data_IF_973828933854
#
_entry.id   IF_973828933854
#
_cell.length_a   1.000
_cell.length_b   1.000
_cell.length_c   1.000
_cell.angle_alpha   90.00
_cell.angle_beta   90.00
_cell.angle_gamma   90.00
#
_symmetry.space_group_name_H-M   'P 1'
#
loop_
_entity.id
_entity.type
_entity.pdbx_description
1 polymer ?
#
# COMPACT_ATOMS: atom_id res chain seq x y z
N UNK A 1 -65.99 -14.40 -118.54
CA UNK A 1 -66.22 -14.29 -117.11
C UNK A 1 -65.04 -15.22 -116.62
N UNK A 2 -63.76 -14.89 -116.36
CA UNK A 2 -63.01 -15.94 -115.87
C UNK A 2 -61.81 -14.96 -115.67
N UNK A 3 -61.91 -13.99 -114.59
CA UNK A 3 -60.45 -12.61 -114.32
C UNK A 3 -60.84 -12.76 -112.52
N UNK A 4 -61.51 -13.07 -111.80
CA UNK A 4 -61.80 -12.64 -110.29
C UNK A 4 -61.75 -13.61 -109.48
N UNK A 5 -60.82 -14.80 -109.83
CA UNK A 5 -60.43 -15.74 -108.26
C UNK A 5 -58.97 -15.83 -107.66
N UNK A 6 -58.36 -15.09 -108.43
CA UNK A 6 -56.95 -14.93 -107.68
C UNK A 6 -56.11 -13.79 -106.80
N UNK A 7 -57.28 -13.31 -106.74
CA UNK A 7 -56.72 -11.94 -105.44
C UNK A 7 -57.56 -12.17 -104.33
N UNK A 8 -57.89 -13.68 -103.89
CA UNK A 8 -58.33 -13.73 -102.44
C UNK A 8 -57.32 -14.99 -102.11
N UNK A 9 -56.54 -15.48 -102.32
CA UNK A 9 -55.89 -16.34 -101.64
C UNK A 9 -54.67 -15.95 -101.00
N UNK A 10 -54.05 -14.38 -101.46
CA UNK A 10 -52.78 -14.07 -101.26
C UNK A 10 -52.65 -13.38 -100.03
N UNK A 11 -53.83 -12.74 -99.10
CA UNK A 11 -53.93 -12.07 -98.09
C UNK A 11 -53.75 -12.91 -96.50
N UNK A 12 -53.79 -14.49 -96.79
CA UNK A 12 -54.01 -15.13 -95.66
C UNK A 12 -52.63 -15.43 -95.10
N UNK A 13 -51.96 -15.83 -96.27
CA UNK A 13 -50.56 -16.15 -96.08
C UNK A 13 -49.65 -15.64 -95.17
N UNK A 14 -49.79 -14.36 -95.73
CA UNK A 14 -48.68 -12.53 -94.84
C UNK A 14 -49.32 -12.61 -93.36
N UNK A 15 -50.67 -12.73 -92.61
CA UNK A 15 -51.22 -13.15 -91.39
C UNK A 15 -50.62 -14.12 -90.40
N UNK A 16 -50.39 -15.33 -91.00
CA UNK A 16 -49.81 -16.21 -90.44
C UNK A 16 -48.19 -16.31 -90.08
N UNK A 17 -47.80 -15.99 -91.12
CA UNK A 17 -46.05 -15.51 -90.84
C UNK A 17 -45.89 -14.61 -89.71
N UNK A 18 -46.64 -13.43 -89.63
CA UNK A 18 -46.92 -12.16 -88.81
C UNK A 18 -46.87 -12.69 -87.44
N UNK A 19 -48.44 -13.48 -86.85
CA UNK A 19 -48.26 -14.26 -86.07
C UNK A 19 -47.37 -14.94 -85.18
N UNK A 20 -46.72 -15.91 -86.19
CA UNK A 20 -45.98 -16.36 -85.50
C UNK A 20 -44.72 -15.88 -85.16
N UNK A 21 -44.00 -14.24 -86.27
CA UNK A 21 -43.09 -13.98 -85.24
C UNK A 21 -43.15 -13.58 -84.35
N UNK A 22 -44.55 -12.34 -83.59
CA UNK A 22 -45.05 -11.93 -82.65
C UNK A 22 -44.61 -12.95 -81.67
N UNK A 23 -45.55 -14.53 -81.48
CA UNK A 23 -45.22 -15.27 -80.44
C UNK A 23 -43.82 -15.71 -80.31
N UNK A 24 -42.92 -15.89 -81.43
CA UNK A 24 -41.39 -16.71 -81.16
C UNK A 24 -40.65 -15.31 -80.38
N UNK A 25 -41.30 -13.48 -80.85
CA UNK A 25 -40.29 -13.16 -79.84
C UNK A 25 -40.91 -12.48 -78.45
N UNK A 26 -42.20 -12.88 -78.17
CA UNK A 26 -42.47 -12.60 -76.90
C UNK A 26 -42.03 -14.02 -75.80
N UNK A 27 -41.91 -15.09 -76.39
CA UNK A 27 -41.53 -16.25 -75.76
C UNK A 27 -39.86 -15.80 -75.48
N UNK A 28 -39.07 -15.43 -76.45
CA UNK A 28 -37.91 -15.28 -75.89
C UNK A 28 -37.42 -13.72 -74.83
N UNK A 29 -38.58 -13.04 -74.96
CA UNK A 29 -38.48 -12.11 -74.11
C UNK A 29 -38.77 -12.52 -72.51
N UNK A 30 -39.84 -13.36 -72.24
CA UNK A 30 -40.78 -13.92 -71.08
C UNK A 30 -39.45 -15.04 -70.87
N UNK A 31 -38.88 -15.42 -71.43
CA UNK A 31 -37.71 -16.17 -71.14
C UNK A 31 -36.68 -15.64 -70.40
N UNK A 32 -36.12 -14.63 -71.36
CA UNK A 32 -35.21 -13.51 -70.65
C UNK A 32 -35.15 -12.69 -69.56
N UNK A 33 -36.66 -12.80 -69.24
CA UNK A 33 -37.11 -11.78 -67.99
C UNK A 33 -36.82 -13.07 -66.61
N UNK A 34 -37.30 -14.40 -66.68
CA UNK A 34 -37.17 -15.06 -66.13
C UNK A 34 -35.75 -15.36 -65.80
N UNK A 35 -35.22 -15.24 -66.91
CA UNK A 35 -33.86 -16.03 -66.58
C UNK A 35 -32.78 -14.86 -65.74
N UNK A 36 -33.10 -13.36 -65.89
CA UNK A 36 -32.44 -12.49 -65.61
C UNK A 36 -32.81 -12.32 -64.09
N UNK A 37 -34.40 -12.59 -63.86
CA UNK A 37 -34.56 -12.80 -62.57
C UNK A 37 -34.00 -13.70 -61.22
N UNK A 38 -33.89 -15.08 -62.47
CA UNK A 38 -33.02 -15.85 -61.41
C UNK A 38 -31.37 -15.72 -61.01
N UNK A 39 -31.09 -15.31 -61.91
CA UNK A 39 -29.97 -15.34 -62.09
C UNK A 39 -29.55 -13.35 -60.84
N UNK A 40 -30.62 -12.96 -60.95
CA UNK A 40 -30.48 -12.01 -59.38
C UNK A 40 -30.97 -12.32 -58.19
N UNK A 41 -31.45 -13.22 -58.43
CA UNK A 41 -32.41 -13.86 -56.55
C UNK A 41 -30.71 -14.72 -56.32
N UNK A 42 -30.12 -15.68 -57.04
CA UNK A 42 -28.49 -16.04 -56.76
C UNK A 42 -27.81 -14.96 -56.82
N UNK A 43 -27.84 -13.73 -57.07
CA UNK A 43 -26.60 -13.01 -56.59
C UNK A 43 -26.95 -12.42 -55.33
N UNK A 44 -27.81 -12.08 -54.80
CA UNK A 44 -28.92 -11.56 -54.07
C UNK A 44 -28.23 -12.80 -52.33
N UNK A 45 -28.93 -13.77 -52.77
CA UNK A 45 -28.08 -14.95 -51.34
C UNK A 45 -26.66 -15.24 -51.21
N UNK A 46 -26.00 -15.17 -52.24
CA UNK A 46 -24.68 -15.49 -51.75
C UNK A 46 -24.25 -14.21 -51.69
N UNK A 47 -24.55 -12.87 -51.86
CA UNK A 47 -24.39 -11.64 -50.74
C UNK A 47 -24.50 -12.10 -49.91
N UNK A 48 -25.50 -12.41 -48.79
CA UNK A 48 -26.23 -12.66 -47.88
C UNK A 48 -25.49 -13.79 -47.52
N UNK A 49 -25.18 -14.70 -47.49
CA UNK A 49 -24.62 -15.90 -47.02
C UNK A 49 -23.27 -15.73 -46.80
N UNK A 50 -22.49 -14.50 -47.44
CA UNK A 50 -21.27 -13.71 -47.69
C UNK A 50 -21.09 -12.98 -45.90
N UNK A 51 -22.25 -11.96 -46.18
CA UNK A 51 -22.28 -10.88 -44.85
C UNK A 51 -22.67 -11.52 -43.59
N UNK A 52 -23.51 -12.63 -43.68
CA UNK A 52 -23.57 -13.85 -42.20
C UNK A 52 -22.30 -14.13 -41.70
N UNK A 53 -21.78 -14.54 -42.72
CA UNK A 53 -20.27 -15.50 -42.56
C UNK A 53 -19.20 -14.41 -41.69
N UNK A 54 -19.26 -13.70 -42.80
CA UNK A 54 -18.09 -12.31 -41.94
C UNK A 54 -18.61 -11.82 -40.74
N UNK A 55 -19.84 -11.57 -40.42
CA UNK A 55 -20.38 -10.81 -38.98
C UNK A 55 -19.71 -12.31 -37.89
N UNK A 56 -19.95 -13.53 -38.42
CA UNK A 56 -19.76 -14.59 -37.55
C UNK A 56 -18.61 -14.52 -37.39
N UNK A 57 -17.54 -14.53 -38.14
CA UNK A 57 -16.16 -14.58 -38.03
C UNK A 57 -15.79 -13.20 -36.85
N UNK A 58 -16.03 -12.45 -37.13
CA UNK A 58 -15.71 -10.81 -36.36
C UNK A 58 -16.44 -11.02 -35.17
N UNK A 59 -16.96 -11.63 -35.34
CA UNK A 59 -18.13 -11.70 -33.72
C UNK A 59 -16.84 -12.70 -32.54
N UNK A 60 -16.60 -14.35 -33.40
CA UNK A 60 -16.09 -14.76 -33.14
C UNK A 60 -14.26 -14.25 -32.48
N UNK A 61 -13.78 -13.34 -33.56
CA UNK A 61 -12.31 -12.52 -33.28
C UNK A 61 -11.96 -11.37 -32.64
N UNK A 62 -13.69 -10.66 -32.47
CA UNK A 62 -14.06 -10.08 -31.12
C UNK A 62 -13.57 -10.53 -29.70
N UNK A 63 -14.17 -11.83 -29.57
CA UNK A 63 -14.39 -12.47 -28.41
C UNK A 63 -12.93 -13.65 -28.07
N UNK A 64 -12.60 -13.74 -28.97
CA UNK A 64 -10.82 -14.30 -29.00
C UNK A 64 -10.46 -13.23 -28.07
N UNK A 65 -10.13 -11.67 -29.05
CA UNK A 65 -9.42 -10.73 -28.63
C UNK A 65 -9.53 -9.86 -27.27
N UNK A 66 -11.13 -9.78 -26.40
CA UNK A 66 -11.28 -10.25 -25.43
C UNK A 66 -10.97 -10.77 -24.37
N UNK A 67 -10.91 -11.86 -24.26
CA UNK A 67 -10.48 -13.20 -24.13
C UNK A 67 -8.87 -13.10 -23.49
N UNK A 68 -7.76 -12.53 -24.66
CA UNK A 68 -6.55 -12.23 -24.78
C UNK A 68 -6.30 -10.83 -23.81
N UNK A 69 -6.98 -9.91 -24.07
CA UNK A 69 -7.02 -8.68 -23.02
C UNK A 69 -7.43 -8.44 -21.52
N UNK A 70 -8.55 -9.63 -21.38
CA UNK A 70 -8.25 -9.60 -19.90
C UNK A 70 -7.70 -10.55 -19.45
N UNK A 71 -7.53 -12.11 -20.03
CA UNK A 71 -6.40 -12.51 -19.65
C UNK A 71 -4.77 -11.85 -19.03
N UNK A 72 -4.60 -11.03 -20.33
CA UNK A 72 -2.92 -9.79 -20.12
C UNK A 72 -3.42 -9.21 -18.76
N UNK A 73 -4.95 -8.83 -19.08
CA UNK A 73 -4.81 -7.72 -17.80
C UNK A 73 -5.07 -8.48 -16.33
N UNK A 74 -5.32 -9.97 -16.08
CA UNK A 74 -5.25 -10.66 -15.25
C UNK A 74 -4.14 -11.03 -14.98
N UNK A 75 -3.25 -11.48 -15.77
CA UNK A 75 -1.35 -11.20 -15.89
C UNK A 75 -0.86 -10.45 -15.35
N UNK A 76 -1.53 -9.37 -15.87
CA UNK A 76 -0.65 -7.77 -15.26
C UNK A 76 -1.22 -7.57 -14.12
N UNK A 77 -1.93 -7.52 -13.28
CA UNK A 77 -2.57 -7.55 -12.05
C UNK A 77 -1.95 -8.28 -11.09
N UNK A 78 -1.44 -9.73 -11.46
CA UNK A 78 -0.89 -10.34 -10.92
C UNK A 78 0.50 -10.50 -10.45
N UNK A 79 1.26 -9.87 -11.74
CA UNK A 79 3.12 -9.40 -11.57
C UNK A 79 3.00 -8.52 -11.04
N UNK A 80 2.26 -7.36 -11.32
CA UNK A 80 1.78 -6.05 -10.30
C UNK A 80 1.96 -6.66 -9.01
N UNK A 81 0.84 -7.48 -8.43
CA UNK A 81 1.04 -7.97 -7.09
C UNK A 81 2.31 -8.48 -7.00
N UNK A 82 2.42 -9.75 -7.99
CA UNK A 82 4.22 -10.47 -6.89
C UNK A 82 5.11 -9.28 -7.18
N UNK A 83 5.37 -8.09 -7.86
CA UNK A 83 6.61 -7.28 -7.74
C UNK A 83 5.71 -6.62 -6.62
N UNK A 84 4.79 -5.85 -6.30
CA UNK A 84 4.51 -5.97 -4.94
C UNK A 84 5.35 -5.98 -3.78
N UNK A 85 4.79 -7.58 -3.93
CA UNK A 85 5.33 -8.39 -2.33
C UNK A 85 7.05 -9.05 -2.03
N UNK A 86 7.36 -8.50 -3.83
CA UNK A 86 8.55 -9.08 -3.82
C UNK A 86 9.90 -7.63 -4.05
N UNK A 87 9.40 -6.64 -4.14
CA UNK A 87 10.02 -5.49 -4.13
C UNK A 87 9.52 -4.32 -2.90
N UNK A 88 8.46 -4.50 -2.18
CA UNK A 88 8.32 -4.12 -0.99
C UNK A 88 9.06 -4.49 -0.04
N UNK A 89 10.58 -3.92 0.30
CA UNK A 89 11.65 -4.27 1.18
C UNK A 89 11.57 -4.92 2.49
N UNK A 90 10.76 -6.06 2.14
CA UNK A 90 9.92 -6.53 3.34
C UNK A 90 10.50 -8.00 3.77
N UNK A 91 10.65 -8.68 2.25
CA UNK A 91 11.18 -10.20 2.05
C UNK A 91 12.32 -10.24 1.39
N UNK A 92 13.33 -10.50 1.63
CA UNK A 92 14.69 -10.76 1.18
C UNK A 92 15.70 -9.49 0.14
N UNK A 93 15.20 -8.21 0.92
CA UNK A 93 16.62 -7.38 0.20
C UNK A 93 17.81 -7.34 1.29
N UNK A 94 18.78 -7.65 1.29
CA UNK A 94 19.80 -7.55 1.97
C UNK A 94 20.38 -6.36 2.36
N UNK A 95 19.25 -4.97 2.09
CA UNK A 95 19.71 -3.86 2.49
C UNK A 95 18.55 -3.61 2.00
N UNK A 96 18.07 -2.23 3.34
CA UNK A 96 16.88 -1.69 3.51
C UNK A 96 17.11 -0.41 4.77
N UNK A 97 16.06 0.75 4.68
CA UNK A 97 16.77 1.46 5.61
C UNK A 97 14.95 2.23 5.52
N UNK A 98 14.84 2.51 6.72
CA UNK A 98 13.66 2.75 7.35
C UNK A 98 13.96 4.23 8.05
N UNK A 99 13.16 5.14 8.33
CA UNK A 99 13.67 6.23 8.84
C UNK A 99 12.10 6.56 9.49
N UNK A 100 12.04 6.46 11.44
CA UNK A 100 10.73 6.74 11.78
C UNK A 100 10.81 8.21 12.44
N UNK A 101 9.76 9.15 12.40
CA UNK A 101 9.49 10.55 13.04
C UNK A 101 8.25 9.85 13.81
N UNK A 102 8.51 10.46 14.96
CA UNK A 102 7.80 9.71 15.91
C UNK A 102 7.17 10.92 16.77
N UNK A 103 6.03 11.54 17.42
CA UNK A 103 5.95 12.06 18.54
C UNK A 103 4.74 11.28 19.10
N UNK A 104 4.96 11.44 20.82
CA UNK A 104 4.45 11.02 22.05
C UNK A 104 4.37 11.64 23.26
N UNK A 105 3.70 11.04 24.25
CA UNK A 105 3.72 11.55 25.53
C UNK A 105 3.83 9.85 26.08
N UNK A 106 4.05 10.25 27.24
CA UNK A 106 5.07 8.94 28.54
C UNK A 106 4.69 9.53 29.35
N UNK A 107 4.28 8.72 30.81
CA UNK A 107 4.02 8.29 31.68
C UNK A 107 5.56 7.88 32.40
N UNK A 108 5.90 8.50 33.34
CA UNK A 108 7.53 8.34 33.93
C UNK A 108 7.33 7.86 35.43
N UNK A 109 7.87 6.74 35.94
CA UNK A 109 7.87 6.15 37.23
C UNK A 109 8.95 5.84 37.59
N UNK A 110 9.51 7.33 38.81
CA UNK A 110 11.34 6.82 39.45
C UNK A 110 10.81 6.32 40.98
N UNK A 111 11.46 5.71 40.94
CA UNK A 111 11.64 5.04 42.14
C UNK A 111 13.05 5.50 42.76
N UNK A 112 13.09 5.95 43.87
CA UNK A 112 14.48 6.28 45.20
C UNK A 112 14.41 5.50 45.68
N UNK A 113 15.96 5.14 45.28
CA UNK A 113 16.05 4.07 47.19
C UNK A 113 16.85 5.21 48.12
N UNK A 114 16.48 5.34 49.15
CA UNK A 114 16.65 6.29 49.79
C UNK A 114 16.86 5.43 51.79
N UNK A 115 17.99 6.25 52.04
CA UNK A 115 18.32 5.79 53.71
C UNK A 115 18.24 6.76 54.52
N UNK A 116 16.50 6.67 54.73
CA UNK A 116 16.01 8.01 55.53
C UNK A 116 15.34 8.90 54.48
N UNK A 117 13.78 8.65 54.66
CA UNK A 117 12.97 9.40 53.93
C UNK A 117 12.52 10.53 54.16
N UNK A 118 13.39 11.69 54.25
CA UNK A 118 13.04 13.21 55.03
C UNK A 118 12.45 13.65 54.14
N UNK A 119 12.76 13.61 52.76
CA UNK A 119 12.34 14.54 51.77
C UNK A 119 10.68 13.96 50.88
N UNK A 120 10.45 13.02 51.87
CA UNK A 120 9.14 11.90 50.99
C UNK A 120 9.13 11.38 49.33
N UNK A 121 10.74 11.13 48.98
CA UNK A 121 11.22 10.76 47.79
C UNK A 121 10.63 9.12 47.40
N UNK A 122 10.30 8.62 48.84
CA UNK A 122 9.77 7.11 48.77
C UNK A 122 8.74 7.38 48.47
N UNK A 123 7.70 8.71 48.31
CA UNK A 123 6.44 8.21 47.91
C UNK A 123 6.29 9.47 46.40
N UNK A 124 7.31 9.41 45.24
CA UNK A 124 7.57 9.83 43.92
C UNK A 124 6.11 9.49 43.51
N UNK A 125 5.50 10.46 42.52
CA UNK A 125 4.78 10.33 41.99
C UNK A 125 5.09 10.44 40.65
N UNK A 126 4.07 9.66 39.46
CA UNK A 126 4.48 9.82 38.13
C UNK A 126 4.54 11.00 37.65
N UNK A 127 4.78 11.95 36.70
CA UNK A 127 4.51 12.81 35.66
C UNK A 127 4.50 12.55 34.63
N UNK A 128 3.24 13.10 33.30
CA UNK A 128 3.58 12.90 31.85
C UNK A 128 4.66 14.03 31.52
N UNK A 129 5.33 13.23 30.37
CA UNK A 129 5.95 14.26 29.86
C UNK A 129 5.88 13.94 28.16
N UNK A 130 5.86 14.82 27.41
CA UNK A 130 6.58 14.64 25.93
C UNK A 130 7.72 14.36 25.40
N UNK A 131 7.43 13.34 24.25
CA UNK A 131 8.64 12.19 23.58
C UNK A 131 8.78 12.88 21.96
N UNK A 132 9.56 13.32 21.61
CA UNK A 132 10.00 13.30 20.21
C UNK A 132 11.20 12.57 19.78
N UNK A 133 11.20 12.29 18.42
CA UNK A 133 12.11 11.46 18.01
C UNK A 133 12.47 10.74 16.73
N UNK A 134 13.36 10.70 16.41
CA UNK A 134 13.80 10.10 14.61
C UNK A 134 14.55 9.15 15.36
N UNK A 135 13.89 7.79 14.64
CA UNK A 135 14.90 6.46 14.59
C UNK A 135 15.19 5.50 13.14
N UNK A 136 15.80 5.56 12.61
CA UNK A 136 16.71 4.71 11.74
C UNK A 136 17.32 3.39 11.80
N UNK A 137 16.52 2.40 10.85
CA UNK A 137 16.63 1.31 11.27
C UNK A 137 17.22 0.34 9.63
N UNK A 138 18.08 0.05 9.52
CA UNK A 138 18.71 -0.66 8.77
C UNK A 138 18.50 -2.75 8.41
N UNK A 139 17.98 -2.87 7.76
CA UNK A 139 18.06 -4.41 7.81
C UNK A 139 19.37 -5.25 7.24
N UNK A 140 19.63 -5.97 8.21
CA UNK A 140 20.62 -6.83 7.54
C UNK A 140 20.59 -8.49 7.64
N UNK A 141 20.31 -9.40 6.55
CA UNK A 141 20.29 -10.41 6.56
C UNK A 141 18.69 -10.91 7.17
N UNK A 142 18.05 -10.15 7.49
CA UNK A 142 16.83 -10.49 8.44
C UNK A 142 16.49 -10.07 9.93
N UNK A 143 17.97 -9.59 10.28
CA UNK A 143 17.49 -8.64 11.15
C UNK A 143 17.71 -7.18 10.98
N UNK A 144 16.51 -6.59 11.78
CA UNK A 144 17.17 -4.86 11.22
C UNK A 144 17.85 -4.59 12.70
N UNK A 145 18.74 -3.78 12.64
CA UNK A 145 19.76 -2.98 13.91
C UNK A 145 19.44 -1.18 13.86
N UNK A 146 18.22 -1.14 14.62
CA UNK A 146 17.96 0.41 14.97
C UNK A 146 18.89 1.27 15.53
N UNK A 147 18.78 2.76 15.26
CA UNK A 147 19.68 3.26 16.53
C UNK A 147 18.45 4.89 15.81
N UNK A 148 18.81 5.77 17.17
CA UNK A 148 18.06 7.39 16.65
C UNK A 148 18.35 8.22 17.74
N UNK A 149 17.57 9.39 18.16
CA UNK A 149 17.43 10.37 18.88
C UNK A 149 16.20 10.52 19.26
N UNK A 150 15.90 9.97 20.37
CA UNK A 150 14.49 10.55 21.13
C UNK A 150 14.98 10.91 22.23
N UNK A 151 14.22 12.85 21.91
CA UNK A 151 14.07 13.51 23.15
C UNK A 151 12.81 12.85 24.28
N UNK A 152 12.87 12.91 25.43
CA UNK A 152 12.42 12.43 26.29
C UNK A 152 12.64 13.55 27.87
N UNK A 153 11.44 13.81 28.14
CA UNK A 153 11.32 14.67 29.28
C UNK A 153 10.86 13.46 30.66
N UNK A 154 11.55 13.35 31.68
CA UNK A 154 10.97 12.41 32.35
C UNK A 154 11.00 13.26 33.67
N UNK A 155 9.46 13.22 34.28
CA UNK A 155 9.31 13.91 35.64
C UNK A 155 8.59 13.03 36.59
N UNK A 156 8.60 13.57 37.91
CA UNK A 156 8.17 13.15 39.15
C UNK A 156 7.85 14.01 39.62
N UNK A 157 6.82 13.56 40.99
CA UNK A 157 6.53 14.74 41.81
C UNK A 157 6.91 14.25 42.85
N UNK A 158 7.49 15.16 44.19
CA UNK A 158 8.03 13.95 45.32
C UNK A 158 7.41 14.88 46.18
N UNK A 159 6.90 14.27 47.66
CA UNK A 159 5.72 14.55 48.44
C UNK A 159 6.32 16.35 49.41
N UNK A 160 7.63 16.54 49.45
CA UNK A 160 7.87 17.84 49.85
C UNK A 160 8.76 18.97 49.19
N UNK A 161 8.95 18.61 48.13
CA UNK A 161 9.37 19.39 46.87
C UNK A 161 8.53 19.62 45.44
N UNK A 162 8.50 20.71 44.66
CA UNK A 162 7.33 21.14 43.53
C UNK A 162 7.73 19.95 42.76
N UNK A 163 6.74 20.03 41.43
CA UNK A 163 7.49 19.08 40.47
C UNK A 163 8.44 19.60 39.59
N UNK A 164 8.96 18.46 39.10
CA UNK A 164 10.19 18.11 38.89
C UNK A 164 10.81 17.27 37.78
N UNK A 165 10.96 17.56 36.84
CA UNK A 165 11.42 17.33 35.34
C UNK A 165 12.95 16.84 34.53
N UNK A 166 13.22 16.14 34.20
CA UNK A 166 14.82 15.54 33.96
C UNK A 166 14.60 15.49 32.45
N UNK A 167 15.05 16.38 31.36
CA UNK A 167 15.11 15.92 30.06
C UNK A 167 16.22 15.47 29.40
N UNK A 168 16.13 14.11 28.94
CA UNK A 168 17.42 13.64 28.02
C UNK A 168 16.74 13.29 26.65
N UNK A 169 18.18 13.34 25.76
CA UNK A 169 18.37 12.57 24.51
C UNK A 169 18.49 11.37 24.85
N UNK A 170 17.65 10.12 24.24
CA UNK A 170 18.31 8.97 24.14
C UNK A 170 19.11 8.65 22.65
N UNK A 171 19.76 8.17 22.83
CA UNK A 171 20.30 7.26 21.54
C UNK A 171 20.13 5.81 22.10
N UNK A 172 19.26 5.14 21.55
CA UNK A 172 19.02 3.95 21.85
C UNK A 172 19.63 2.95 20.60
N UNK A 173 20.11 1.87 20.69
CA UNK A 173 20.76 1.11 19.85
C UNK A 173 19.89 -0.71 20.22
N UNK A 174 19.19 -0.96 18.67
CA UNK A 174 17.87 -2.42 19.20
C UNK A 174 17.91 -2.87 17.95
N UNK A 175 17.90 -4.07 18.48
CA UNK A 175 17.80 -4.98 18.01
C UNK A 175 15.98 -5.07 17.46
N UNK A 176 15.84 -5.11 15.85
CA UNK A 176 14.13 -5.33 15.46
C UNK A 176 13.73 -5.90 14.63
N UNK A 177 12.25 -6.54 15.11
CA UNK A 177 11.73 -7.57 13.96
C UNK A 177 11.12 -6.83 13.22
N UNK A 178 10.66 -7.26 12.05
CA UNK A 178 9.22 -6.43 11.27
C UNK A 178 8.61 -7.66 11.02
N UNK A 179 7.09 -8.08 11.75
CA UNK A 179 6.11 -8.86 10.67
C UNK A 179 5.23 -8.23 9.97
N UNK A 180 4.76 -9.18 8.68
CA UNK A 180 4.00 -8.38 8.02
C UNK A 180 2.68 -9.04 7.95
N UNK A 181 1.89 -8.20 8.38
CA UNK A 181 0.53 -8.86 8.62
C UNK A 181 -0.47 -8.15 7.81
N UNK A 182 -0.06 -8.63 6.39
CA UNK A 182 -0.70 -8.45 5.20
C UNK A 182 -0.59 -6.93 4.16
N UNK A 183 -1.24 -7.02 3.57
CA UNK A 183 -0.09 -6.26 1.92
C UNK A 183 0.21 -4.88 2.77
N UNK A 184 -0.35 -3.86 3.64
CA UNK A 184 -0.32 -2.69 4.23
C UNK A 184 0.27 -2.61 5.34
N UNK A 185 -0.49 -3.68 6.42
CA UNK A 185 0.18 -3.38 8.15
C UNK A 185 1.33 -4.52 8.15
N UNK A 186 1.79 -4.08 9.03
CA UNK A 186 2.78 -4.19 9.45
C UNK A 186 3.61 -4.16 11.03
N UNK A 187 3.78 -5.02 11.87
CA UNK A 187 4.03 -4.49 13.12
C UNK A 187 5.53 -5.24 13.41
N UNK A 188 6.26 -4.05 14.16
CA UNK A 188 7.61 -4.17 14.56
C UNK A 188 7.82 -4.17 16.13
N UNK A 189 8.69 -5.05 16.86
CA UNK A 189 9.30 -5.52 17.76
C UNK A 189 10.86 -4.93 17.86
N UNK A 190 10.70 -4.26 18.57
CA UNK A 190 12.56 -3.84 18.97
C UNK A 190 13.08 -3.95 19.97
N UNK A 191 14.57 -4.05 20.64
CA UNK A 191 14.96 -3.66 21.80
C UNK A 191 15.91 -4.03 21.81
N UNK A 192 16.64 -3.17 23.30
CA UNK A 192 18.68 -2.88 23.39
C UNK A 192 18.40 -1.80 24.40
N UNK A 193 20.16 -1.69 24.29
CA UNK A 193 20.53 -0.56 25.15
C UNK A 193 20.05 0.68 24.43
N UNK A 194 20.22 1.80 25.41
CA UNK A 194 20.39 3.31 25.14
C UNK A 194 21.38 4.24 26.00
N UNK A 195 21.81 4.93 25.72
CA UNK A 195 22.68 5.84 26.27
C UNK A 195 21.55 7.42 26.35
N UNK A 196 21.24 7.74 27.26
CA UNK A 196 20.81 8.92 27.42
C UNK A 196 21.49 9.99 27.90
N UNK A 197 21.46 11.17 27.02
CA UNK A 197 22.50 12.20 27.65
C UNK A 197 21.62 12.93 28.65
N UNK A 198 21.98 14.01 29.44
CA UNK A 198 20.85 15.21 30.52
C UNK A 198 21.04 16.22 29.31
N UNK A 199 19.88 16.89 29.23
CA UNK A 199 20.29 18.26 28.71
C UNK A 199 19.50 19.42 29.73
N UNK A 200 19.12 18.90 30.65
CA UNK A 200 18.29 20.19 31.45
C UNK A 200 17.63 19.18 32.68
N UNK A 201 17.73 19.61 33.83
CA UNK A 201 17.11 19.06 35.11
C UNK A 201 16.50 20.50 36.01
N UNK A 202 15.65 20.35 36.49
CA UNK A 202 15.24 21.33 37.65
C UNK A 202 16.08 20.88 38.43
N UNK A 203 16.40 22.09 39.28
CA UNK A 203 17.37 22.47 40.14
C UNK A 203 17.18 21.86 41.76
N UNK A 204 17.59 20.58 42.24
CA UNK A 204 16.98 20.31 43.57
C UNK A 204 18.15 20.15 44.57
N UNK A 205 18.09 20.52 46.15
CA UNK A 205 18.69 20.83 46.74
C UNK A 205 19.19 18.99 47.77
N UNK A 206 18.31 18.24 47.12
CA UNK A 206 18.39 16.76 48.04
C UNK A 206 19.25 15.76 47.15
N UNK A 207 19.42 15.74 45.49
CA UNK A 207 20.02 15.28 44.86
C UNK A 207 20.32 16.06 43.51
N UNK A 208 21.09 15.15 42.46
CA UNK A 208 21.71 16.10 41.18
C UNK A 208 21.64 14.27 40.47
N UNK A 209 21.09 14.38 39.18
CA UNK A 209 20.83 13.49 38.65
C UNK A 209 22.19 13.53 37.65
N UNK A 210 22.68 12.04 36.89
CA UNK A 210 23.96 11.99 36.26
C UNK A 210 23.29 12.65 34.82
N UNK A 211 24.89 12.96 34.41
CA UNK A 211 24.43 13.69 32.69
C UNK A 211 24.38 12.61 31.98
N UNK A 212 24.61 11.27 32.65
CA UNK A 212 24.49 10.01 31.36
C UNK A 212 23.38 9.27 31.98
N UNK A 213 22.42 8.36 31.50
CA UNK A 213 21.31 7.43 31.99
C UNK A 213 21.61 6.69 31.18
N UNK A 214 22.47 5.20 31.95
CA UNK A 214 22.44 3.79 30.53
C UNK A 214 21.02 3.13 30.91
N UNK A 215 20.46 2.78 30.42
CA UNK A 215 18.71 1.86 29.89
C UNK A 215 18.93 0.70 28.84
N UNK A 216 17.69 -0.09 29.13
CA UNK A 216 17.21 -0.86 28.32
C UNK A 216 15.67 -0.03 27.45
N UNK A 217 15.70 -0.18 26.36
CA UNK A 217 14.81 0.41 25.64
C UNK A 217 13.77 -1.01 24.99
N UNK A 218 12.42 -1.26 24.66
CA UNK A 218 11.73 -2.07 24.07
C UNK A 218 11.18 -1.53 23.39
N UNK A 219 10.34 -1.43 22.03
CA UNK A 219 9.08 -0.93 21.66
C UNK A 219 8.07 -2.09 20.82
N UNK A 220 7.10 -1.83 20.63
CA UNK A 220 6.15 -2.35 19.94
C UNK A 220 4.80 -1.33 19.09
N UNK A 221 5.30 -1.25 17.36
CA UNK A 221 4.63 -0.70 16.65
C UNK A 221 3.88 -1.41 15.33
N UNK A 222 2.13 -0.90 15.53
CA UNK A 222 2.30 -1.14 14.35
C UNK A 222 1.59 0.09 13.01
N UNK A 223 2.34 -0.24 11.76
CA UNK A 223 2.68 0.25 11.02
C UNK A 223 1.52 0.60 9.78
N UNK A 224 0.80 1.04 9.52
CA UNK A 224 -0.11 1.39 8.03
C UNK A 224 0.52 2.22 6.73
N UNK A 225 0.81 1.06 5.79
CA UNK A 225 1.24 2.06 4.75
C UNK A 225 0.39 2.79 4.17
N UNK A 226 0.06 3.88 3.68
CA UNK A 226 -0.43 4.20 2.37
C UNK A 226 -0.09 4.21 1.25
N UNK A 227 1.37 3.81 1.13
CA UNK A 227 1.79 3.70 -0.45
C UNK A 227 3.22 2.76 -0.01
N UNK A 228 4.36 2.57 -1.16
CA UNK A 228 5.23 1.61 -0.35
C UNK A 228 6.68 2.59 -0.15
N UNK A 229 6.50 3.93 -0.13
CA UNK A 229 7.32 5.07 0.49
C UNK A 229 7.08 5.13 1.68
N UNK A 230 5.89 5.48 2.56
CA UNK A 230 5.50 6.10 3.56
C UNK A 230 3.90 5.37 4.34
N UNK A 231 4.14 5.49 5.24
CA UNK A 231 2.94 5.11 6.35
C UNK A 231 2.81 6.29 7.19
N UNK A 232 1.73 5.65 8.27
CA UNK A 232 1.63 6.02 9.25
C UNK A 232 2.17 4.81 10.31
N UNK A 233 2.65 5.26 11.53
CA UNK A 233 2.90 4.83 12.89
C UNK A 233 2.27 4.82 14.00
N UNK A 234 2.17 3.49 14.71
CA UNK A 234 1.34 3.51 16.17
C UNK A 234 1.64 2.95 17.13
N UNK A 235 2.54 3.21 18.43
CA UNK A 235 3.28 2.32 19.43
C UNK A 235 3.72 2.67 20.64
N UNK A 236 4.15 1.74 21.23
CA UNK A 236 3.84 1.91 22.61
C UNK A 236 5.66 1.50 22.98
N UNK A 237 5.98 2.57 23.84
CA UNK A 237 7.92 2.28 24.42
C UNK A 237 8.18 2.30 25.76
N UNK A 238 8.41 1.16 25.84
CA UNK A 238 8.61 0.99 27.36
C UNK A 238 10.48 1.33 27.79
N UNK A 239 10.50 2.56 28.44
CA UNK A 239 12.34 2.33 28.74
C UNK A 239 12.47 2.09 30.74
N UNK A 240 13.80 1.61 30.59
CA UNK A 240 14.29 1.11 32.13
C UNK A 240 15.39 1.96 32.00
N UNK A 241 15.65 2.92 32.72
CA UNK A 241 17.28 3.90 32.89
C UNK A 241 17.36 3.59 34.02
N UNK A 242 18.76 3.98 34.88
CA UNK A 242 19.58 4.01 35.95
C UNK A 242 20.69 2.53 36.21
N UNK A 243 20.48 2.17 35.01
CA UNK A 243 22.17 0.87 35.09
C UNK A 243 22.95 0.96 35.28
N UNK A 244 23.19 2.59 35.37
CA UNK A 244 24.65 3.23 35.64
C UNK A 244 24.45 4.11 37.05
N UNK A 245 23.64 3.69 37.83
CA UNK A 245 22.62 4.74 38.66
C UNK A 245 22.73 6.29 38.41
N UNK A 246 21.70 6.70 38.63
CA UNK A 246 21.67 8.35 37.73
C UNK A 246 22.31 9.55 39.25
N UNK A 247 22.76 9.01 39.96
CA UNK A 247 22.99 9.70 40.83
C UNK A 247 24.71 9.97 40.64
N UNK A 248 25.06 11.33 39.96
CA UNK A 248 26.71 12.01 39.79
C UNK A 248 27.64 12.45 41.02
N UNK A 249 27.03 12.87 42.08
CA UNK A 249 27.52 12.72 43.59
C UNK A 249 26.95 12.97 44.86
N UNK A 250 26.68 12.29 45.01
CA UNK A 250 26.43 11.88 46.94
C UNK A 250 27.43 12.92 47.69
N UNK A 251 26.97 13.92 47.67
CA UNK A 251 27.50 15.01 48.55
C UNK A 251 27.47 14.84 49.75
N UNK A 252 28.52 14.73 50.41
CA UNK A 252 28.31 14.71 52.17
C UNK A 252 26.84 14.94 53.03
N UNK A 253 25.86 13.75 52.85
CA UNK A 253 24.89 14.29 53.40
C UNK A 253 23.39 13.71 52.19
N UNK A 254 23.79 13.23 51.39
CA UNK A 254 23.03 12.69 50.16
C UNK A 254 21.75 11.08 51.16
N UNK A 255 20.70 11.23 51.13
CA UNK A 255 19.91 10.19 51.70
C UNK A 255 19.60 9.86 50.89
N UNK A 256 19.91 9.53 49.38
CA UNK A 256 19.30 8.59 48.12
C UNK A 256 20.93 7.57 47.44
N UNK A 257 20.49 6.69 47.30
CA UNK A 257 21.59 5.63 47.29
C UNK A 257 21.45 5.02 45.87
N UNK A 258 20.33 5.14 45.22
CA UNK A 258 19.82 4.94 43.84
C UNK A 258 18.85 5.76 43.27
N UNK A 259 18.67 5.82 42.15
CA UNK A 259 17.50 6.51 41.10
C UNK A 259 17.30 5.25 40.03
N UNK A 260 16.08 4.75 40.07
CA UNK A 260 15.57 3.90 38.63
C UNK A 260 14.66 4.73 37.79
N UNK A 261 14.34 4.66 36.27
CA UNK A 261 13.18 5.62 35.75
C UNK A 261 12.57 4.85 35.14
N UNK A 262 11.37 4.11 35.21
CA UNK A 262 10.62 3.59 34.05
C UNK A 262 9.85 4.24 33.70
N UNK A 263 9.70 4.23 32.43
CA UNK A 263 8.88 5.03 31.60
C UNK A 263 7.77 4.45 30.24
N UNK A 264 7.03 4.88 30.29
CA UNK A 264 5.58 4.11 28.86
C UNK A 264 5.89 5.25 28.65
N UNK A 265 5.64 5.44 27.15
CA UNK A 265 5.35 5.92 26.23
C UNK A 265 4.32 5.41 24.74
N UNK A 266 3.43 6.19 24.88
CA UNK A 266 2.39 6.02 23.61
C UNK A 266 2.74 7.30 22.85
N UNK A 267 2.91 6.62 21.44
CA UNK A 267 3.58 7.11 20.61
C UNK A 267 2.86 7.15 19.03
N UNK A 268 2.79 8.15 18.23
CA UNK A 268 2.63 8.15 16.61
C UNK A 268 3.44 8.88 15.83
N UNK A 269 3.12 8.39 14.70
CA UNK A 269 4.59 9.28 13.81
C UNK A 269 4.39 8.47 12.48
N UNK A 270 5.45 8.73 11.99
CA UNK A 270 5.24 8.50 10.12
C UNK A 270 6.82 7.94 9.84
N UNK A 271 6.53 6.83 9.11
CA UNK A 271 7.21 5.58 8.57
C UNK A 271 7.86 6.08 7.32
N UNK A 272 9.26 6.09 6.41
CA UNK A 272 9.28 6.30 5.66
C UNK A 272 10.17 4.74 5.49
N UNK A 273 10.10 4.32 4.07
CA UNK A 273 10.75 3.32 3.43
C UNK A 273 11.56 3.48 2.57
N UNK A 274 12.81 3.55 2.64
CA UNK A 274 14.12 4.01 1.40
C UNK A 274 14.37 2.87 0.50
#
# INVERSE_FOLDING_TARGET
>A
MYNTIKLFTGRIFTGWIFTRRIFTNCFIIVLMLVAVNAAQLQAQNDSLHKSYSDTVNYTKMRDSLMKVYSQQSKDYEKMMNKQETKQRGLGSSFFGLNLDVIFGVGISNTQFDVNGDTAGLSNANSKTGPMVGVNVNFNLLGIALGTGFNYSSKGFSTGGSGQESANYINIPLMFAFNFDVGKKVQVDLAAGPYVGILLSQEKNQYYQLSNIDLGIVATVQGNYFFNRFWGALLGVKYEHGGLNNMIENSSAGSYVSSVKARNWFIYSGIKFVL
#
